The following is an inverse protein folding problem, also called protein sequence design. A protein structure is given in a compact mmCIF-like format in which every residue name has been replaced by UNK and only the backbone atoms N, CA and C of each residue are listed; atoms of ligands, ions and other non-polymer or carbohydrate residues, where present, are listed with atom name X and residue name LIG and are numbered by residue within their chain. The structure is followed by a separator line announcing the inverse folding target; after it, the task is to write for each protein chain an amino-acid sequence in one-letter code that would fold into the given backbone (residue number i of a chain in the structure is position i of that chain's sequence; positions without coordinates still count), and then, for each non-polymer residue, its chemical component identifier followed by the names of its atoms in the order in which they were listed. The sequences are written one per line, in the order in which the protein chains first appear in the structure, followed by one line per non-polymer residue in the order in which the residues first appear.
data_IF_767106015534
#
_entry.id   IF_767106015534
#
_cell.length_a   1.000
_cell.length_b   1.000
_cell.length_c   1.000
_cell.angle_alpha   90.00
_cell.angle_beta   90.00
_cell.angle_gamma   90.00
#
_symmetry.space_group_name_H-M   'P 1'
#
loop_
_entity.id
_entity.type
_entity.pdbx_description
1 polymer ?
#
# COMPACT_ATOMS: atom_id res chain seq x y z
N UNK A 1 12.71 -20.54 -17.49
CA UNK A 1 12.14 -19.19 -16.81
C UNK A 1 11.24 -18.74 -17.31
N UNK A 2 10.00 -18.30 -17.19
CA UNK A 2 9.11 -17.84 -17.33
C UNK A 2 9.13 -16.29 -16.85
N UNK A 3 9.83 -15.63 -17.63
CA UNK A 3 9.46 -13.98 -16.45
C UNK A 3 7.96 -13.62 -16.56
N UNK A 4 7.68 -13.57 -15.07
CA UNK A 4 6.13 -12.74 -14.99
C UNK A 4 6.14 -11.48 -15.18
N UNK A 5 5.04 -10.91 -16.36
CA UNK A 5 5.16 -9.74 -17.05
C UNK A 5 4.45 -8.32 -16.23
N UNK A 6 4.58 -8.67 -14.81
CA UNK A 6 4.44 -7.70 -13.63
C UNK A 6 5.98 -7.17 -13.63
N UNK A 7 6.89 -7.90 -13.78
CA UNK A 7 8.22 -7.46 -13.16
C UNK A 7 9.03 -6.51 -13.89
N UNK A 8 8.61 -6.66 -14.92
CA UNK A 8 8.89 -5.38 -16.25
C UNK A 8 8.32 -4.11 -15.99
N UNK A 9 7.02 -3.75 -14.90
CA UNK A 9 6.60 -2.69 -14.75
C UNK A 9 7.25 -1.56 -13.77
N UNK A 10 7.69 -2.45 -12.61
CA UNK A 10 8.26 -2.60 -11.18
C UNK A 10 9.58 -1.55 -11.94
N UNK A 11 10.05 -2.76 -12.65
CA UNK A 11 11.30 -2.16 -12.98
C UNK A 11 11.67 -1.09 -13.93
N UNK A 12 10.74 -0.44 -15.09
CA UNK A 12 10.16 0.21 -15.51
C UNK A 12 10.27 2.09 -14.57
N UNK A 13 9.35 1.75 -14.11
CA UNK A 13 9.01 2.35 -12.41
C UNK A 13 10.47 3.01 -11.64
N UNK A 14 10.92 2.03 -11.34
CA UNK A 14 12.35 2.58 -10.58
C UNK A 14 13.06 3.09 -11.53
N UNK A 15 13.25 2.28 -12.79
CA UNK A 15 14.26 3.22 -14.09
C UNK A 15 13.49 4.29 -14.28
N UNK A 16 12.59 5.04 -14.07
CA UNK A 16 12.03 6.49 -14.36
C UNK A 16 12.44 7.08 -13.17
N UNK A 17 12.44 7.11 -12.23
CA UNK A 17 12.83 7.37 -10.94
C UNK A 17 14.11 7.88 -10.94
N UNK A 18 14.83 6.64 -11.57
CA UNK A 18 16.46 6.92 -11.45
C UNK A 18 16.94 7.80 -12.34
N UNK A 19 16.00 7.88 -13.28
CA UNK A 19 16.33 8.90 -14.18
C UNK A 19 16.00 10.20 -14.50
N UNK A 20 14.86 10.09 -13.52
CA UNK A 20 14.62 11.59 -12.89
C UNK A 20 15.36 12.33 -12.15
N UNK A 21 15.87 11.28 -10.93
CA UNK A 21 16.79 11.57 -10.00
C UNK A 21 18.52 12.22 -10.25
N UNK A 22 18.92 11.46 -11.18
CA UNK A 22 20.12 11.82 -11.53
C UNK A 22 20.21 13.11 -13.06
N UNK A 23 19.05 13.55 -13.09
CA UNK A 23 18.68 14.91 -13.77
C UNK A 23 18.59 15.93 -12.43
N UNK A 24 18.19 15.69 -11.21
CA UNK A 24 18.04 17.03 -10.48
C UNK A 24 19.47 16.96 -9.35
N UNK A 25 20.90 16.01 -10.06
CA UNK A 25 22.33 16.23 -9.20
C UNK A 25 22.26 15.58 -7.75
N UNK A 26 21.24 14.32 -7.66
CA UNK A 26 21.11 14.05 -6.06
C UNK A 26 21.92 13.08 -6.16
N UNK A 27 22.79 12.76 -5.31
CA UNK A 27 23.85 11.86 -5.42
C UNK A 27 22.99 10.29 -5.18
N UNK A 28 23.04 9.67 -5.63
CA UNK A 28 21.91 8.42 -6.18
C UNK A 28 22.05 7.20 -4.43
N UNK A 29 21.13 7.18 -3.74
CA UNK A 29 20.86 6.75 -3.05
C UNK A 29 19.86 5.41 -3.10
N UNK A 30 20.51 4.29 -3.57
CA UNK A 30 19.25 3.21 -4.44
C UNK A 30 18.40 2.75 -3.09
N UNK A 31 18.92 2.95 -1.71
CA UNK A 31 18.37 1.74 -0.79
C UNK A 31 17.08 4.16 -0.47
N UNK A 32 17.10 4.87 -0.41
CA UNK A 32 16.04 5.76 -0.18
C UNK A 32 15.54 6.01 -1.78
N UNK A 33 15.67 5.77 -2.82
CA UNK A 33 15.14 5.76 -3.84
C UNK A 33 14.17 4.40 -3.72
N UNK A 34 14.34 2.80 -3.45
CA UNK A 34 13.66 2.00 -3.28
C UNK A 34 12.51 2.34 -2.22
N UNK A 35 12.83 2.77 -1.49
CA UNK A 35 12.05 3.67 -0.11
C UNK A 35 10.94 4.23 -0.37
N UNK A 36 11.54 5.13 -1.26
CA UNK A 36 10.48 6.26 -2.05
C UNK A 36 9.24 5.82 -3.07
N UNK A 37 9.90 4.53 -3.65
CA UNK A 37 9.51 4.14 -4.83
C UNK A 37 7.79 3.21 -4.01
N UNK A 38 8.41 2.67 -2.89
CA UNK A 38 7.67 1.43 -2.02
C UNK A 38 6.48 2.43 -1.13
N UNK A 39 7.31 3.34 -0.94
CA UNK A 39 5.79 4.26 -0.26
C UNK A 39 5.18 4.88 -0.87
N UNK A 40 5.98 5.93 -1.92
CA UNK A 40 4.50 6.10 -3.01
C UNK A 40 3.67 4.99 -3.19
N UNK A 41 3.82 3.59 -3.45
CA UNK A 41 3.29 2.78 -3.73
C UNK A 41 2.41 2.37 -2.70
N UNK A 42 2.67 2.28 -1.50
CA UNK A 42 1.78 2.12 -0.36
C UNK A 42 1.05 3.04 -0.37
N UNK A 43 1.39 4.26 0.01
CA UNK A 43 0.21 5.86 -0.20
C UNK A 43 -0.40 5.71 -1.12
N UNK A 44 -0.13 5.66 -2.75
CA UNK A 44 -1.12 5.64 -3.43
C UNK A 44 -1.74 3.98 -3.47
N UNK A 45 -2.30 2.97 -3.01
CA UNK A 45 -2.87 1.78 -2.77
C UNK A 45 -3.37 2.29 -1.26
N UNK A 46 -3.07 2.97 -0.55
CA UNK A 46 -3.39 2.76 1.38
C UNK A 46 -4.20 4.40 1.43
N UNK A 47 -3.75 5.10 0.85
CA UNK A 47 -3.89 6.45 0.95
C UNK A 47 -5.30 6.96 1.14
N UNK A 48 -6.27 6.03 0.11
CA UNK A 48 -7.86 5.98 0.49
C UNK A 48 -8.50 5.06 1.27
N UNK A 49 -7.28 4.85 2.81
CA UNK A 49 -8.22 3.71 3.59
C UNK A 49 -9.28 4.16 3.93
N UNK A 50 -9.11 5.15 4.58
CA UNK A 50 -10.22 5.83 5.68
C UNK A 50 -12.02 5.62 4.44
N UNK A 51 -11.82 5.35 3.23
CA UNK A 51 -12.95 5.52 2.05
C UNK A 51 -13.57 3.99 2.45
N UNK A 52 -12.76 2.99 3.21
CA UNK A 52 -12.84 1.31 3.46
C UNK A 52 -13.66 1.54 4.78
N UNK A 53 -13.56 2.38 5.83
CA UNK A 53 -13.59 2.35 7.22
C UNK A 53 -15.57 2.68 7.02
N UNK A 54 -15.70 2.14 8.13
CA UNK A 54 -17.33 2.20 8.83
C UNK A 54 -17.41 2.59 9.46
N UNK A 55 -18.97 2.90 10.42
CA UNK A 55 -18.52 3.00 11.44
C UNK A 55 -20.01 2.05 11.85
N UNK A 56 -19.75 1.40 13.47
CA UNK A 56 -20.77 0.44 13.59
C UNK A 56 -21.71 0.68 14.60
N UNK A 57 -23.04 -0.08 15.07
CA UNK A 57 -24.25 0.38 15.70
C UNK A 57 -23.33 1.14 16.51
N UNK A 58 -22.44 0.40 17.29
CA UNK A 58 -22.15 0.90 19.05
C UNK A 58 -20.70 2.25 18.91
N UNK A 59 -20.95 2.53 17.65
CA UNK A 59 -19.82 3.98 17.60
C UNK A 59 -18.67 3.20 17.21
N UNK A 60 -18.02 2.12 17.39
CA UNK A 60 -16.90 1.86 16.51
C UNK A 60 -16.48 1.97 15.16
N UNK A 61 -15.24 1.91 14.75
CA UNK A 61 -14.68 2.06 13.50
C UNK A 61 -14.43 0.54 13.12
N UNK A 62 -15.11 -0.34 12.42
CA UNK A 62 -14.26 -1.22 11.22
C UNK A 62 -13.70 -1.00 9.72
N UNK A 63 -12.75 -1.77 9.64
CA UNK A 63 -12.52 -1.85 7.79
C UNK A 63 -12.99 -3.20 7.13
N UNK A 64 -13.85 -2.35 6.31
CA UNK A 64 -14.81 -3.27 4.79
C UNK A 64 -13.57 -4.10 4.14
N UNK A 65 -12.93 -4.80 4.09
CA UNK A 65 -12.37 -5.82 3.20
C UNK A 65 -12.91 -6.29 2.03
N UNK A 66 -14.32 -5.97 2.42
CA UNK A 66 -14.77 -6.91 0.36
C UNK A 66 -14.99 -5.77 0.11
N UNK A 67 -14.92 -4.80 0.14
CA UNK A 67 -15.14 -3.27 -0.49
C UNK A 67 -13.73 -3.00 -0.80
N UNK A 68 -12.92 -2.96 0.25
CA UNK A 68 -11.48 -2.75 -0.37
C UNK A 68 -10.95 -3.84 -1.59
N UNK A 69 -11.13 -4.49 -1.27
CA UNK A 69 -10.72 -6.01 -2.04
C UNK A 69 -11.40 -6.10 -3.67
N UNK A 70 -12.81 -5.01 -3.69
CA UNK A 70 -13.48 -5.06 -4.49
C UNK A 70 -13.29 -3.70 -5.31
N UNK A 71 -13.15 -3.31 -4.85
CA UNK A 71 -12.48 -2.01 -5.40
C UNK A 71 -11.05 -1.77 -6.27
N UNK A 72 -10.31 -2.35 -5.95
CA UNK A 72 -8.91 -2.94 -6.82
C UNK A 72 -9.32 -3.94 -7.61
N UNK A 73 -10.09 -4.46 -7.62
CA UNK A 73 -10.72 -5.63 -8.36
C UNK A 73 -11.23 -4.45 -9.71
N UNK A 74 -12.28 -3.81 -9.63
CA UNK A 74 -12.52 -3.12 -10.40
C UNK A 74 -11.78 -1.84 -11.40
N UNK A 75 -10.69 -1.66 -10.55
CA UNK A 75 -9.35 -0.82 -11.29
C UNK A 75 -8.82 -1.30 -12.02
N UNK A 76 -7.88 -3.01 -11.56
CA UNK A 76 -7.20 -3.68 -12.09
C UNK A 76 -7.12 -5.01 -11.22
N UNK A 77 -7.36 -6.48 -11.89
CA UNK A 77 -6.94 -7.46 -12.00
C UNK A 77 -5.83 -7.99 -10.96
N UNK A 78 -4.74 -7.53 -11.79
CA UNK A 78 -3.20 -7.52 -11.68
C UNK A 78 -3.07 -6.80 -10.13
N UNK A 79 -3.88 -5.83 -9.92
CA UNK A 79 -3.43 -5.05 -8.69
C UNK A 79 -4.54 -6.14 -7.45
N UNK A 80 -5.86 -6.40 -7.51
CA UNK A 80 -6.08 -7.11 -6.98
C UNK A 80 -5.49 -8.26 -6.18
N UNK A 81 -4.82 -9.09 -7.67
CA UNK A 81 -4.07 -10.62 -7.32
C UNK A 81 -2.91 -10.42 -6.38
N UNK A 82 -2.30 -9.21 -6.90
CA UNK A 82 -1.15 -8.85 -5.81
C UNK A 82 -1.78 -8.22 -4.51
N UNK A 83 -2.85 -7.68 -4.14
CA UNK A 83 -3.12 -7.26 -2.64
C UNK A 83 -3.70 -8.34 -2.00
N UNK A 84 -4.09 -9.25 -3.13
CA UNK A 84 -4.80 -10.65 -1.85
C UNK A 84 -3.89 -11.55 -1.35
N UNK A 85 -2.33 -11.22 -1.74
CA UNK A 85 -1.44 -12.41 -1.59
C UNK A 85 -0.97 -10.86 -0.12
N UNK A 86 -0.38 -9.90 -0.59
CA UNK A 86 -0.02 -8.64 0.70
C UNK A 86 -0.83 -8.84 1.72
N UNK A 87 -2.48 -9.01 1.27
CA UNK A 87 -3.44 -8.58 2.80
C UNK A 87 -3.48 -9.92 3.21
N UNK A 88 -2.56 -11.07 3.12
CA UNK A 88 -2.79 -12.06 3.75
C UNK A 88 -0.95 -11.83 4.80
N UNK A 89 -0.49 -11.14 4.27
CA UNK A 89 1.15 -10.89 5.14
C UNK A 89 0.97 -10.01 6.99
N UNK A 90 1.40 -10.31 7.48
CA UNK A 90 1.25 -10.23 8.79
C UNK A 90 1.65 -8.54 9.10
N UNK A 91 2.46 -7.41 8.13
CA UNK A 91 2.73 -6.09 8.34
C UNK A 91 0.98 -5.86 7.55
N UNK A 92 0.71 -6.11 6.61
CA UNK A 92 -0.74 -5.27 6.23
C UNK A 92 -1.76 -5.45 7.49
N UNK A 93 -1.78 -6.73 7.85
CA UNK A 93 -2.89 -6.71 9.01
C UNK A 93 -2.37 -5.71 10.47
N UNK A 94 -1.26 -6.02 10.71
CA UNK A 94 -0.81 -4.66 12.00
C UNK A 94 -1.02 -3.51 11.15
N UNK A 95 -0.70 -2.80 10.10
CA UNK A 95 -1.47 -1.61 9.67
C UNK A 95 -2.88 -1.61 9.68
N UNK A 96 -3.81 -2.41 8.60
CA UNK A 96 -5.28 -2.09 8.95
C UNK A 96 -5.43 -2.05 10.69
N UNK A 97 -5.09 -3.13 11.44
CA UNK A 97 -5.17 -2.93 13.07
C UNK A 97 -4.64 -1.01 13.10
N UNK A 98 -3.53 -0.87 13.19
CA UNK A 98 -3.76 0.48 13.27
C UNK A 98 -4.11 1.38 13.17
N UNK A 99 -5.06 1.44 12.29
CA UNK A 99 -5.33 2.27 11.53
C UNK A 99 -7.14 2.15 12.27
N UNK A 100 -7.53 1.18 12.19
CA UNK A 100 -8.75 0.96 13.39
C UNK A 100 -8.85 1.14 13.93
N UNK A 101 -7.58 1.48 15.47
CA UNK A 101 -7.40 1.87 16.55
C UNK A 101 -7.19 3.13 17.09
N UNK A 102 -6.69 4.54 15.75
CA UNK A 102 -6.85 5.14 15.46
C UNK A 102 -8.39 5.77 15.34
N UNK A 103 -8.91 5.40 14.87
CA UNK A 103 -10.02 5.62 14.36
C UNK A 103 -10.91 5.44 15.66
N UNK A 104 -10.96 4.58 16.52
CA UNK A 104 -11.39 4.12 17.68
C UNK A 104 -11.13 5.42 18.62
N UNK A 105 -10.15 6.24 18.22
CA UNK A 105 -9.04 6.87 19.29
C UNK A 105 -8.69 6.06 20.67
N UNK A 106 -8.29 4.48 20.33
CA UNK A 106 -7.13 3.61 21.17
C UNK A 106 -5.83 4.50 20.98
N UNK A 107 -5.23 4.69 22.07
CA UNK A 107 -3.69 4.82 22.39
C UNK A 107 -2.92 3.48 22.23
N UNK A 108 -2.01 3.68 21.81
CA UNK A 108 -1.10 2.71 21.19
C UNK A 108 -0.26 2.48 22.54
N UNK A 109 0.18 1.51 23.02
CA UNK A 109 1.07 0.86 23.84
C UNK A 109 2.51 0.58 22.81
N UNK A 110 3.46 1.35 23.44
CA UNK A 110 4.80 2.03 22.58
C UNK A 110 5.72 0.38 22.82
N UNK A 111 4.56 -0.52 22.99
CA UNK A 111 5.76 -1.62 23.35
C UNK A 111 5.45 -2.71 22.27
#
# INVERSE_FOLDING_TARGET
RAQLPGATSLANTIQKLLAKREKEGNKFDIEETIRVVFLDFFVSMLGKHREFMYKNADGTASWNEEEFMHSLKEKSRKLHDFIAVVNKTQIFEDWKRCIVKEENGEEYDDD
#
